data_IF_907283692257
#
_entry.id   IF_907283692257
#
_cell.length_a   1.000
_cell.length_b   1.000
_cell.length_c   1.000
_cell.angle_alpha   90.00
_cell.angle_beta   90.00
_cell.angle_gamma   90.00
#
_symmetry.space_group_name_H-M   'P 1'
#
loop_
_entity.id
_entity.type
_entity.pdbx_description
1 polymer ?
#
# COMPACT_ATOMS: atom_id res chain seq x y z
N UNK A 1 -17.89 -24.69 -11.07
CA UNK A 1 -17.78 -23.53 -10.08
C UNK A 1 -17.75 -22.34 -11.42
N UNK A 2 -18.90 -21.54 -11.23
CA UNK A 2 -18.50 -20.45 -12.22
C UNK A 2 -17.28 -19.68 -12.32
N UNK A 3 -17.43 -19.08 -13.34
CA UNK A 3 -16.25 -18.07 -13.49
C UNK A 3 -15.97 -16.38 -12.71
N UNK A 4 -17.82 -16.52 -12.36
CA UNK A 4 -17.89 -15.01 -10.94
C UNK A 4 -17.79 -15.36 -9.66
N UNK A 5 -17.46 -17.07 -9.13
CA UNK A 5 -17.39 -17.61 -7.88
C UNK A 5 -15.74 -17.29 -8.11
N UNK A 6 -14.82 -17.13 -8.81
CA UNK A 6 -13.19 -17.17 -9.08
C UNK A 6 -12.86 -15.98 -8.71
N UNK A 7 -13.53 -15.11 -9.19
CA UNK A 7 -13.90 -13.53 -9.40
C UNK A 7 -13.70 -12.54 -8.22
N UNK A 8 -15.07 -13.35 -7.60
CA UNK A 8 -15.41 -12.86 -5.95
C UNK A 8 -14.23 -13.28 -5.01
N UNK A 9 -13.85 -14.12 -5.33
CA UNK A 9 -12.67 -14.83 -4.59
C UNK A 9 -11.16 -13.51 -4.37
N UNK A 10 -10.49 -13.36 -5.71
CA UNK A 10 -10.17 -12.20 -5.75
C UNK A 10 -10.24 -11.00 -5.21
N UNK A 11 -11.23 -10.25 -5.42
CA UNK A 11 -11.76 -9.42 -5.18
C UNK A 11 -11.70 -9.24 -3.29
N UNK A 12 -12.16 -10.22 -2.92
CA UNK A 12 -12.23 -10.43 -1.73
C UNK A 12 -10.59 -10.63 -1.03
N UNK A 13 -9.71 -11.31 -1.58
CA UNK A 13 -8.89 -11.20 -1.26
C UNK A 13 -7.90 -9.81 -1.35
N UNK A 14 -8.05 -9.15 -2.46
CA UNK A 14 -7.40 -7.60 -2.67
C UNK A 14 -8.34 -6.88 -1.58
N UNK A 15 -9.33 -6.93 -1.01
CA UNK A 15 -9.59 -5.82 0.18
C UNK A 15 -9.15 -6.25 1.09
N UNK A 16 -9.22 -7.54 1.59
CA UNK A 16 -8.04 -8.13 2.80
C UNK A 16 -6.67 -7.85 2.88
N UNK A 17 -6.30 -7.46 1.68
CA UNK A 17 -4.63 -7.30 1.25
C UNK A 17 -4.85 -6.13 1.62
N UNK A 18 -5.41 -4.58 1.03
CA UNK A 18 -5.58 -3.16 1.19
C UNK A 18 -5.48 -2.47 2.44
N UNK A 19 -6.71 -3.16 3.01
CA UNK A 19 -7.43 -3.18 4.67
C UNK A 19 -6.20 -3.56 5.62
N UNK A 20 -5.47 -5.22 5.79
CA UNK A 20 -4.20 -4.94 6.23
C UNK A 20 -3.10 -4.16 6.48
N UNK A 21 -2.84 -3.63 4.96
CA UNK A 21 -1.72 -2.32 4.28
C UNK A 21 -2.13 -1.39 5.69
N UNK A 22 -3.72 -0.79 5.27
CA UNK A 22 -3.95 0.26 5.80
C UNK A 22 -4.08 0.45 7.44
N UNK A 23 -4.12 -0.55 7.82
CA UNK A 23 -4.32 -1.04 9.49
C UNK A 23 -2.81 -0.58 9.93
N UNK A 24 -2.11 -0.90 9.05
CA UNK A 24 -0.66 -0.86 9.27
C UNK A 24 0.36 0.29 9.05
N UNK A 25 -0.40 1.04 8.31
CA UNK A 25 -0.20 2.19 8.17
C UNK A 25 -0.23 3.66 9.12
N UNK A 26 -2.08 2.60 9.71
CA UNK A 26 -2.41 3.81 11.26
C UNK A 26 -1.52 3.81 12.02
N UNK A 27 -1.47 2.10 12.28
CA UNK A 27 -0.31 1.84 13.55
C UNK A 27 0.64 2.82 13.42
N UNK A 28 1.52 3.01 12.51
CA UNK A 28 3.04 3.11 12.04
C UNK A 28 2.94 4.69 12.52
N UNK A 29 1.88 5.02 12.02
CA UNK A 29 1.25 6.90 11.77
C UNK A 29 1.08 7.22 13.20
N UNK A 30 0.73 6.57 14.31
CA UNK A 30 0.39 6.69 15.61
C UNK A 30 1.47 7.04 16.63
N UNK A 31 2.40 5.91 15.99
CA UNK A 31 3.63 5.42 16.87
C UNK A 31 4.14 6.57 16.51
N UNK A 32 4.93 7.15 14.90
CA UNK A 32 5.48 8.36 14.94
C UNK A 32 5.21 9.43 15.27
N UNK A 33 3.45 10.25 15.13
CA UNK A 33 3.08 10.69 15.70
C UNK A 33 3.16 11.33 17.21
N UNK A 34 3.37 9.85 18.63
CA UNK A 34 3.84 9.90 19.38
C UNK A 34 5.44 10.29 19.41
N UNK A 35 6.15 9.80 18.72
CA UNK A 35 7.54 10.03 18.81
C UNK A 35 7.91 11.66 18.44
N UNK A 36 7.03 12.33 17.49
CA UNK A 36 7.00 13.36 17.04
C UNK A 36 6.81 14.26 18.07
N UNK A 37 5.55 14.37 18.73
CA UNK A 37 5.41 14.99 19.94
C UNK A 37 6.28 15.81 20.91
N UNK A 38 7.27 14.25 21.05
CA UNK A 38 8.26 14.44 22.11
C UNK A 38 9.72 15.13 21.59
N UNK A 39 9.79 14.84 20.18
CA UNK A 39 11.16 15.58 19.63
C UNK A 39 10.78 16.65 18.79
N UNK A 40 11.79 17.62 19.20
CA UNK A 40 11.69 19.16 18.14
C UNK A 40 12.24 18.69 16.53
N UNK A 41 11.70 17.72 16.19
CA UNK A 41 11.99 17.78 14.97
C UNK A 41 11.41 18.60 13.59
N UNK A 42 12.33 18.90 12.38
CA UNK A 42 11.69 19.91 11.47
C UNK A 42 10.96 19.14 10.42
N UNK A 43 10.02 19.52 10.34
CA UNK A 43 8.81 19.09 9.37
C UNK A 43 9.11 18.44 7.87
N UNK A 44 10.56 18.55 7.79
CA UNK A 44 10.89 17.85 6.33
C UNK A 44 11.27 16.12 6.64
N UNK A 45 11.26 16.00 8.28
CA UNK A 45 11.60 14.82 8.04
C UNK A 45 10.21 14.13 8.32
N UNK A 46 8.94 14.60 8.82
CA UNK A 46 7.82 14.30 8.69
C UNK A 46 6.94 13.64 7.30
N UNK A 47 7.62 14.33 5.79
CA UNK A 47 7.22 13.70 4.95
C UNK A 47 7.93 12.23 4.50
N UNK A 48 9.02 12.70 4.57
CA UNK A 48 10.45 11.36 4.77
C UNK A 48 9.71 10.33 5.90
N UNK A 49 9.26 10.18 6.51
CA UNK A 49 8.93 9.05 7.79
C UNK A 49 7.74 8.20 7.10
N UNK A 50 6.71 9.43 6.59
CA UNK A 50 5.26 9.22 5.84
C UNK A 50 5.51 8.62 4.85
N UNK A 51 6.51 8.60 3.66
CA UNK A 51 7.01 8.10 2.66
C UNK A 51 7.05 6.51 2.82
N UNK A 52 8.50 6.56 3.77
CA UNK A 52 8.51 5.42 4.22
C UNK A 52 7.59 4.74 4.91
N UNK A 53 6.72 4.74 5.82
CA UNK A 53 5.28 4.02 6.26
C UNK A 53 4.45 3.48 5.47
N UNK A 54 4.65 4.02 3.71
CA UNK A 54 3.68 4.13 2.86
C UNK A 54 4.24 3.09 2.44
N UNK A 55 5.44 3.11 1.83
CA UNK A 55 6.36 1.67 1.21
C UNK A 55 6.32 0.16 1.80
N UNK A 56 6.64 0.50 3.16
CA UNK A 56 6.17 -0.86 4.37
C UNK A 56 5.12 -0.91 4.15
N UNK A 57 3.66 -0.71 3.78
CA UNK A 57 2.43 -0.55 4.05
C UNK A 57 1.93 -1.40 2.75
N UNK A 58 2.80 -0.91 1.44
CA UNK A 58 2.21 -1.06 0.57
C UNK A 58 2.74 -2.74 -0.24
N UNK A 59 3.85 -2.76 0.70
CA UNK A 59 5.06 -3.95 0.41
C UNK A 59 4.08 -4.85 1.28
N UNK A 60 3.27 -4.96 2.58
CA UNK A 60 2.79 -5.85 3.31
C UNK A 60 1.82 -6.43 2.87
N UNK A 61 1.02 -5.52 2.10
CA UNK A 61 -0.23 -5.72 1.45
C UNK A 61 -0.16 -6.53 0.57
N UNK A 62 0.64 -6.27 -0.63
CA UNK A 62 1.02 -6.46 -2.04
C UNK A 62 1.52 -8.29 -1.61
N UNK A 63 2.90 -8.15 -0.39
CA UNK A 63 3.13 -9.58 -0.15
C UNK A 63 1.84 -10.62 0.33
N UNK A 64 1.13 -9.96 0.95
CA UNK A 64 -0.07 -10.70 1.57
C UNK A 64 -0.85 -11.18 0.58
N UNK A 65 -1.35 -10.01 -0.48
CA UNK A 65 -2.20 -10.24 -1.38
C UNK A 65 -1.40 -11.52 -2.27
N UNK A 66 -0.53 -11.51 -3.48
CA UNK A 66 0.12 -12.22 -3.83
C UNK A 66 0.58 -13.56 -3.48
N UNK A 67 0.69 -13.65 -2.03
CA UNK A 67 0.67 -15.26 -1.04
C UNK A 67 -0.44 -15.71 -1.39
N UNK A 68 -1.66 -15.05 -1.03
CA UNK A 68 -3.00 -16.08 -1.11
C UNK A 68 -3.98 -16.08 -2.50
N UNK A 69 -2.96 -15.09 -3.51
CA UNK A 69 -3.73 -15.42 -4.96
C UNK A 69 -2.62 -16.59 -5.67
N UNK A 70 -1.55 -16.80 -5.08
CA UNK A 70 -0.47 -17.79 -5.72
C UNK A 70 -0.51 -17.77 -7.66
N UNK A 71 -0.55 -16.72 -7.93
CA UNK A 71 -0.63 -16.31 -9.10
C UNK A 71 0.17 -14.98 -9.59
N UNK A 72 0.98 -14.75 -11.20
CA UNK A 72 0.92 -13.43 -11.52
C UNK A 72 1.50 -12.55 -10.56
N UNK A 73 2.89 -12.74 -9.80
CA UNK A 73 2.88 -11.46 -8.36
C UNK A 73 3.20 -10.52 -9.05
N UNK A 74 3.97 -9.89 -10.26
CA UNK A 74 3.72 -8.49 -10.94
C UNK A 74 2.91 -8.19 -11.05
N UNK A 75 1.91 -8.85 -11.35
CA UNK A 75 0.99 -8.14 -11.96
C UNK A 75 -0.28 -7.89 -10.50
N UNK A 76 -1.03 -8.79 -9.70
CA UNK A 76 -1.52 -8.65 -8.55
C UNK A 76 -0.62 -7.54 -7.78
N UNK A 77 0.17 -8.14 -7.20
CA UNK A 77 1.24 -7.04 -6.40
C UNK A 77 1.04 -5.34 -6.96
N UNK A 78 1.37 -4.70 -8.10
CA UNK A 78 1.08 -3.70 -9.03
C UNK A 78 -0.17 -3.39 -9.12
N UNK A 79 -1.01 -4.17 -9.03
CA UNK A 79 -2.62 -3.53 -8.74
C UNK A 79 -3.28 -3.56 -7.49
N UNK A 80 -2.78 -4.22 -6.70
CA UNK A 80 -2.48 -3.98 -5.12
C UNK A 80 -2.16 -2.49 -4.43
N UNK A 81 -0.58 -2.14 -4.95
CA UNK A 81 -0.30 -1.17 -5.04
C UNK A 81 -1.14 0.07 -5.47
N UNK A 82 -1.38 0.36 -6.56
CA UNK A 82 -2.17 1.11 -7.07
C UNK A 82 -3.29 1.86 -6.36
N UNK A 83 -4.20 0.19 -6.30
CA UNK A 83 -5.34 0.45 -5.53
C UNK A 83 -5.42 0.81 -3.82
N UNK A 84 -4.51 0.54 -3.22
CA UNK A 84 -3.82 1.03 -2.22
C UNK A 84 -3.67 2.53 -1.89
N UNK A 85 -2.33 2.95 -3.20
CA UNK A 85 -2.47 4.27 -3.18
C UNK A 85 -3.47 5.51 -3.66
N UNK A 86 -4.94 4.63 -4.23
CA UNK A 86 -5.62 5.78 -4.56
C UNK A 86 -6.71 5.53 -3.28
N UNK A 87 -6.55 4.73 -2.52
CA UNK A 87 -7.26 5.06 -1.03
C UNK A 87 -6.72 6.10 -0.52
N UNK A 88 -5.33 6.27 -0.41
CA UNK A 88 -4.46 6.91 0.22
C UNK A 88 -4.53 8.70 -0.38
N UNK A 89 -4.31 8.28 -1.61
CA UNK A 89 -4.84 9.64 -2.17
C UNK A 89 -5.84 10.23 -2.32
N UNK A 90 -7.15 9.71 -1.75
CA UNK A 90 -8.64 10.05 -1.49
C UNK A 90 -8.57 10.47 0.05
N UNK A 91 -7.92 9.94 0.89
CA UNK A 91 -8.00 10.65 2.04
C UNK A 91 -6.43 11.73 2.03
N UNK A 92 -5.64 11.80 1.14
CA UNK A 92 -5.18 12.86 1.78
C UNK A 92 -5.54 14.40 0.41
N UNK A 93 -6.59 13.94 -0.38
CA UNK A 93 -7.36 15.37 -0.82
C UNK A 93 -8.52 15.55 0.12
N UNK A 94 -9.04 15.05 1.40
CA UNK A 94 -9.86 15.37 2.13
C UNK A 94 -9.01 16.13 3.43
N UNK A 95 -7.49 16.06 3.49
CA UNK A 95 -6.83 16.61 4.26
C UNK A 95 -6.33 17.75 4.06
N UNK A 96 -6.11 18.40 2.99
CA UNK A 96 -5.35 18.99 2.61
C UNK A 96 -6.19 20.13 1.42
N UNK A 97 -7.65 19.74 1.72
CA UNK A 97 -8.72 20.53 1.61
C UNK A 97 -8.82 21.45 0.06
N UNK A 98 -8.55 20.35 -1.01
CA UNK A 98 -8.44 20.28 -2.33
C UNK A 98 -7.15 21.15 -2.97
N UNK A 99 -6.42 21.24 -2.07
CA UNK A 99 -5.08 21.92 -2.79
C UNK A 99 -4.21 20.92 -3.01
N UNK A 100 -4.17 20.43 -4.39
CA UNK A 100 -3.74 18.94 -5.41
C UNK A 100 -2.24 19.54 -5.31
N UNK A 101 -1.05 18.97 -5.23
CA UNK A 101 0.17 18.63 -5.85
C UNK A 101 0.09 17.72 -7.07
N UNK A 102 -0.64 18.06 -8.08
CA UNK A 102 -0.44 16.75 -9.23
C UNK A 102 0.65 16.18 -9.31
N UNK A 103 1.50 16.81 -9.34
CA UNK A 103 3.32 16.58 -9.63
C UNK A 103 3.52 14.99 -8.93
N UNK A 104 3.37 15.70 -7.77
CA UNK A 104 3.75 14.88 -6.25
C UNK A 104 2.95 13.19 -6.40
N UNK A 105 1.93 13.64 -6.53
CA UNK A 105 0.62 12.63 -6.50
C UNK A 105 0.98 11.49 -7.80
N UNK A 106 1.48 12.04 -8.91
CA UNK A 106 1.74 11.00 -10.18
C UNK A 106 3.01 10.44 -10.08
N UNK A 107 4.10 10.96 -9.37
CA UNK A 107 5.06 10.04 -9.14
C UNK A 107 4.99 9.53 -8.01
N UNK A 108 4.47 9.70 -6.83
CA UNK A 108 3.53 8.57 -6.37
C UNK A 108 3.07 7.40 -6.34
N UNK A 109 2.17 7.34 -6.93
CA UNK A 109 1.42 6.67 -8.13
C UNK A 109 2.48 5.60 -9.02
N UNK A 110 2.99 6.27 -9.27
CA UNK A 110 4.34 5.57 -10.25
C UNK A 110 4.62 4.52 -9.07
N UNK A 111 5.78 5.15 -8.09
CA UNK A 111 6.02 4.47 -7.29
C UNK A 111 5.48 3.58 -6.36
N UNK A 112 4.30 3.62 -6.11
CA UNK A 112 3.27 2.30 -5.58
C UNK A 112 3.20 1.22 -6.34
N UNK A 113 3.08 1.60 -7.88
CA UNK A 113 3.02 0.62 -8.67
C UNK A 113 4.11 -0.36 -8.60
N UNK A 114 5.37 0.72 -9.04
CA UNK A 114 6.83 0.10 -9.02
C UNK A 114 7.18 -1.03 -7.69
N UNK A 115 6.86 -0.75 -6.90
CA UNK A 115 6.95 -0.98 -4.99
C UNK A 115 6.47 -2.54 -5.22
N UNK A 116 4.66 -1.94 -5.44
CA UNK A 116 3.83 -3.23 -5.75
C UNK A 116 3.90 -4.04 -6.51
N UNK A 117 4.79 -4.32 -7.53
CA UNK A 117 5.44 -4.99 -8.46
C UNK A 117 6.17 -6.28 -7.84
N UNK A 118 7.16 -5.55 -7.39
CA UNK A 118 8.65 -5.88 -6.51
C UNK A 118 8.28 -6.53 -5.61
N UNK A 119 7.74 -6.17 -4.81
CA UNK A 119 7.14 -6.81 -3.95
C UNK A 119 6.03 -8.15 -4.25
N UNK A 120 5.27 -7.98 -4.57
CA UNK A 120 4.13 -8.81 -4.89
C UNK A 120 5.04 -10.19 -5.58
N UNK A 121 6.22 -9.86 -6.23
CA UNK A 121 6.98 -10.98 -6.79
C UNK A 121 7.84 -11.87 -5.51
N UNK A 122 8.01 -11.11 -4.67
CA UNK A 122 8.62 -11.32 -3.29
C UNK A 122 7.56 -12.40 -2.56
N UNK A 123 5.98 -11.87 -2.77
CA UNK A 123 5.27 -13.10 -2.23
C UNK A 123 4.55 -14.06 -2.77
N UNK A 124 4.87 -13.99 -3.97
CA UNK A 124 4.71 -15.36 -5.37
C UNK A 124 6.11 -16.51 -4.57
N UNK A 125 6.85 -15.71 -4.50
CA UNK A 125 7.91 -16.61 -3.88
C UNK A 125 8.11 -17.45 -2.56
N UNK A 126 7.50 -16.34 -1.84
CA UNK A 126 7.37 -17.08 -0.23
C UNK A 126 6.18 -18.29 -0.67
N UNK A 127 4.77 -17.92 -1.12
CA UNK A 127 3.67 -19.33 -1.48
C UNK A 127 4.24 -20.26 -2.45
N UNK A 128 5.31 -20.00 -3.30
CA UNK A 128 5.83 -21.37 -3.91
C UNK A 128 6.70 -22.10 -2.46
N UNK A 129 7.12 -21.81 -1.49
CA UNK A 129 7.35 -22.31 -0.49
C UNK A 129 6.82 -22.80 0.54
N UNK A 130 5.32 -22.95 0.48
CA UNK A 130 4.58 -23.22 1.41
C UNK A 130 3.07 -23.94 1.23
#
# INVERSE_FOLDING_TARGET
MSKEDIRENIALIYLKSISRGVILSIILLLITALVFHYTNWDPKHVDTVTFIITVLSIVYASIYGCFKIKSKGYLHGGIIGLLYMVVIAMVSLFVQKGNINFKGLIIMLVMALVIGVFSGLIGIILSDRN
#
